data_IF_750472581526
#
_entry.id   IF_750472581526
#
_cell.length_a   1.000
_cell.length_b   1.000
_cell.length_c   1.000
_cell.angle_alpha   90.00
_cell.angle_beta   90.00
_cell.angle_gamma   90.00
#
_symmetry.space_group_name_H-M   'P 1'
#
loop_
_entity.id
_entity.type
_entity.pdbx_description
1 polymer ?
#
# COMPACT_ATOMS: atom_id res chain seq x y z
N UNK A 1 2.80 -0.23 -14.85
CA UNK A 1 3.59 -0.37 -16.06
C UNK A 1 4.47 0.76 -16.39
N UNK A 2 3.94 2.02 -16.38
CA UNK A 2 4.02 3.70 -16.56
C UNK A 2 5.03 4.16 -15.57
N UNK A 3 4.62 4.24 -14.40
CA UNK A 3 5.17 4.70 -13.16
C UNK A 3 6.56 3.59 -13.13
N UNK A 4 6.33 2.55 -12.85
CA UNK A 4 8.04 2.23 -12.82
C UNK A 4 8.79 2.28 -14.15
N UNK A 5 8.71 2.67 -15.43
CA UNK A 5 9.49 2.47 -16.60
C UNK A 5 9.68 3.96 -16.27
N UNK A 6 9.24 5.11 -15.64
CA UNK A 6 9.76 6.36 -15.52
C UNK A 6 10.72 6.33 -14.22
N UNK A 7 10.20 5.06 -13.34
CA UNK A 7 11.37 5.18 -12.18
C UNK A 7 12.37 4.55 -11.71
N UNK A 8 12.72 4.04 -13.01
CA UNK A 8 13.88 3.10 -13.70
C UNK A 8 14.79 4.18 -14.41
N UNK A 9 14.30 5.45 -14.56
CA UNK A 9 15.19 6.27 -15.52
C UNK A 9 15.42 7.04 -14.04
N UNK A 10 14.68 7.15 -13.30
CA UNK A 10 15.52 8.31 -11.71
C UNK A 10 16.42 7.14 -11.30
N UNK A 11 17.75 7.89 -10.47
CA UNK A 11 18.60 7.09 -9.57
C UNK A 11 18.44 6.37 -8.75
N UNK A 12 17.15 7.33 -7.63
CA UNK A 12 16.35 7.11 -6.41
C UNK A 12 14.77 7.61 -6.62
N UNK A 13 14.05 6.25 -6.31
CA UNK A 13 12.42 6.85 -6.51
C UNK A 13 11.51 6.39 -5.41
N UNK A 14 10.71 7.31 -5.09
CA UNK A 14 9.68 7.01 -4.11
C UNK A 14 8.44 6.26 -4.86
N UNK A 15 7.27 5.53 -4.00
CA UNK A 15 6.55 4.75 -5.25
C UNK A 15 5.31 4.75 -3.75
N UNK A 16 4.26 6.12 -4.24
CA UNK A 16 3.57 5.95 -3.61
C UNK A 16 2.29 4.59 -3.97
N UNK A 17 2.50 3.89 -3.20
CA UNK A 17 1.50 2.07 -3.64
C UNK A 17 2.69 1.67 -4.54
N UNK A 18 2.70 0.66 -4.29
CA UNK A 18 3.13 -0.83 -5.17
C UNK A 18 2.21 -1.67 -5.74
N UNK A 19 3.01 -2.68 -6.94
CA UNK A 19 2.01 -3.74 -7.11
C UNK A 19 1.29 -4.17 -5.97
N UNK A 20 1.81 -4.54 -5.25
CA UNK A 20 1.29 -5.07 -3.75
C UNK A 20 0.26 -4.82 -3.20
N UNK A 21 -0.17 -3.49 -2.96
CA UNK A 21 -0.98 -3.09 -2.53
C UNK A 21 -2.24 -3.15 -3.87
N UNK A 22 -2.09 -3.10 -4.95
CA UNK A 22 -3.42 -3.33 -5.88
C UNK A 22 -3.66 -4.67 -5.70
N UNK A 23 -2.70 -5.81 -5.58
CA UNK A 23 -3.32 -7.20 -5.01
C UNK A 23 -3.57 -7.22 -4.01
N UNK A 24 -3.51 -7.10 -2.71
CA UNK A 24 -4.07 -6.67 -1.64
C UNK A 24 -5.40 -5.92 -1.82
N UNK A 25 -5.45 -5.08 -2.12
CA UNK A 25 -6.95 -4.14 -2.87
C UNK A 25 -8.03 -5.18 -3.18
N UNK A 26 -7.36 -6.23 -4.56
CA UNK A 26 -8.63 -7.26 -5.30
C UNK A 26 -8.58 -8.58 -4.10
N UNK A 27 -7.91 -8.79 -3.57
CA UNK A 27 -7.94 -9.55 -2.31
C UNK A 27 -9.15 -9.47 -1.11
N UNK A 28 -9.30 -8.43 -1.06
CA UNK A 28 -10.00 -7.72 0.02
C UNK A 28 -11.28 -7.51 -0.46
N UNK A 29 -11.63 -6.93 -1.59
CA UNK A 29 -12.90 -7.10 -2.58
C UNK A 29 -13.11 -8.27 -2.46
N UNK A 30 -12.56 -9.39 -2.79
CA UNK A 30 -13.40 -11.05 -3.04
C UNK A 30 -13.01 -11.70 -1.78
N UNK A 31 -12.59 -11.29 -0.42
CA UNK A 31 -12.61 -12.14 0.56
C UNK A 31 -11.83 -13.18 0.62
N UNK A 32 -10.65 -13.14 -0.73
CA UNK A 32 -9.80 -14.66 -0.84
C UNK A 32 -8.59 -13.87 -0.57
N UNK A 33 -7.94 -14.94 0.21
CA UNK A 33 -6.42 -14.39 0.11
C UNK A 33 -5.67 -15.97 0.07
N UNK A 34 -4.26 -15.02 -1.14
CA UNK A 34 -3.60 -16.13 -1.73
C UNK A 34 -2.23 -15.95 -1.52
N UNK A 35 -1.46 -16.59 -0.47
CA UNK A 35 0.40 -16.08 -0.59
C UNK A 35 0.99 -16.06 -2.20
N UNK A 36 0.48 -17.32 -3.16
CA UNK A 36 0.78 -17.20 -3.99
C UNK A 36 0.76 -16.19 -5.44
N UNK A 37 -0.42 -15.44 -4.89
CA UNK A 37 -0.86 -14.34 -5.93
C UNK A 37 0.40 -13.06 -5.24
N UNK A 38 1.26 -13.03 -4.03
CA UNK A 38 2.29 -12.19 -3.61
C UNK A 38 3.74 -13.03 -4.56
N UNK A 39 3.65 -13.93 -4.23
CA UNK A 39 4.98 -14.89 -4.81
C UNK A 39 5.06 -14.38 -6.43
N UNK A 40 4.04 -14.89 -7.12
CA UNK A 40 4.05 -14.07 -8.57
C UNK A 40 4.34 -12.80 -8.91
N UNK A 41 4.02 -12.17 -8.00
CA UNK A 41 4.61 -10.80 -8.17
C UNK A 41 5.89 -10.29 -7.90
N UNK A 42 6.03 -11.17 -7.29
CA UNK A 42 7.69 -10.74 -6.53
C UNK A 42 8.57 -11.35 -8.22
N UNK A 43 7.94 -12.60 -8.54
CA UNK A 43 8.84 -13.38 -9.77
C UNK A 43 8.79 -12.29 -10.96
N UNK A 44 6.95 -12.77 -11.37
CA UNK A 44 7.29 -11.61 -12.58
C UNK A 44 7.20 -10.40 -12.79
N UNK A 45 7.50 -9.92 -11.84
CA UNK A 45 7.50 -8.10 -11.66
C UNK A 45 8.79 -7.85 -11.10
N UNK A 46 9.02 -7.83 -9.64
CA UNK A 46 10.01 -7.41 -8.97
C UNK A 46 11.55 -8.36 -9.89
N UNK A 47 11.76 -9.49 -9.96
CA UNK A 47 12.71 -10.15 -10.52
C UNK A 47 12.84 -10.19 -12.10
N UNK A 48 11.52 -10.29 -12.48
CA UNK A 48 10.98 -10.42 -13.92
C UNK A 48 11.86 -9.20 -14.97
N UNK A 49 11.59 -8.01 -13.74
CA UNK A 49 11.82 -6.26 -14.64
C UNK A 49 12.97 -5.97 -14.34
N UNK A 50 13.80 -6.88 -13.32
CA UNK A 50 14.90 -6.32 -12.65
C UNK A 50 14.72 -4.95 -12.08
N UNK A 51 13.39 -4.98 -11.11
CA UNK A 51 12.86 -4.04 -10.18
C UNK A 51 12.95 -4.70 -8.79
N UNK A 52 13.99 -4.18 -8.07
CA UNK A 52 13.87 -4.46 -6.85
C UNK A 52 14.10 -3.30 -5.83
N UNK A 53 12.98 -3.38 -4.97
CA UNK A 53 12.81 -2.31 -4.10
C UNK A 53 13.74 -2.49 -2.96
N UNK A 54 14.58 -1.55 -3.08
CA UNK A 54 15.81 -1.38 -1.49
C UNK A 54 14.84 -1.82 0.07
N UNK A 55 13.87 -0.85 -0.22
CA UNK A 55 12.79 -0.57 1.27
C UNK A 55 11.61 -0.94 0.67
N UNK A 56 11.06 -1.39 1.43
CA UNK A 56 8.85 -1.07 1.40
C UNK A 56 8.47 -1.15 2.93
N UNK A 57 7.71 0.25 2.51
CA UNK A 57 6.99 0.63 3.95
C UNK A 57 5.61 0.27 4.11
N UNK A 58 5.01 -0.20 4.83
CA UNK A 58 3.81 -0.70 5.10
C UNK A 58 2.99 -0.03 5.87
N UNK A 59 1.84 0.65 5.50
CA UNK A 59 1.33 1.72 6.62
C UNK A 59 0.23 0.98 7.18
N UNK A 60 0.77 0.18 8.59
CA UNK A 60 -0.48 -0.44 8.88
C UNK A 60 -1.88 0.14 9.84
N UNK A 61 -2.92 0.02 9.52
CA UNK A 61 -3.88 1.08 10.59
C UNK A 61 -5.59 0.18 10.46
N UNK A 62 -5.43 0.48 11.78
CA UNK A 62 -6.55 0.18 12.53
C UNK A 62 -7.63 0.35 11.68
N UNK A 63 -9.14 -0.63 11.71
CA UNK A 63 -10.10 -0.20 11.32
C UNK A 63 -10.35 1.13 11.76
N UNK A 64 -10.70 1.68 13.27
CA UNK A 64 -10.85 2.78 13.65
C UNK A 64 -9.99 4.21 12.64
N UNK A 65 -8.70 3.90 12.75
CA UNK A 65 -7.83 5.10 12.37
C UNK A 65 -8.23 5.28 10.91
N UNK A 66 -8.52 4.29 10.26
CA UNK A 66 -9.00 4.34 8.51
C UNK A 66 -10.47 4.72 8.46
N UNK A 67 -11.18 4.60 9.15
CA UNK A 67 -12.55 4.96 9.56
C UNK A 67 -12.67 6.98 9.72
N UNK A 68 -11.98 6.86 10.71
CA UNK A 68 -11.49 8.35 11.25
C UNK A 68 -10.74 8.77 9.74
N UNK A 69 -10.11 8.36 9.13
CA UNK A 69 -9.25 9.13 7.94
C UNK A 69 -9.96 9.29 6.92
N UNK A 70 -11.29 8.31 6.68
CA UNK A 70 -11.97 8.37 5.29
C UNK A 70 -12.67 9.25 6.06
N UNK A 71 -13.43 9.87 7.08
CA UNK A 71 -14.67 10.83 7.59
C UNK A 71 -14.29 12.32 7.40
N UNK A 72 -12.75 12.23 8.06
CA UNK A 72 -11.93 13.40 7.70
C UNK A 72 -11.54 13.74 6.21
N UNK A 73 -12.20 13.07 5.48
CA UNK A 73 -11.57 13.59 3.63
C UNK A 73 -12.87 13.62 3.15
N UNK A 74 -14.39 13.52 4.12
CA UNK A 74 -15.33 13.20 3.06
C UNK A 74 -15.50 11.64 2.34
N UNK A 75 -14.94 10.64 2.60
CA UNK A 75 -15.57 8.97 2.03
C UNK A 75 -16.23 9.01 3.36
N UNK A 76 -16.19 9.53 4.21
CA UNK A 76 -17.39 7.92 5.17
C UNK A 76 -18.09 7.38 4.37
N UNK A 77 -17.79 6.16 5.16
CA UNK A 77 -18.78 4.57 4.44
C UNK A 77 -18.38 4.44 3.35
N UNK A 78 -17.31 4.44 2.47
CA UNK A 78 -16.55 4.24 0.90
C UNK A 78 -16.28 3.04 1.17
N UNK A 79 -16.29 2.38 2.42
CA UNK A 79 -15.93 0.96 2.50
C UNK A 79 -16.31 0.44 3.86
N UNK A 80 -16.66 -0.63 3.93
CA UNK A 80 -16.96 -1.26 5.39
C UNK A 80 -15.92 -1.51 5.85
N UNK A 81 -16.41 -2.23 7.27
CA UNK A 81 -15.61 -2.71 8.06
C UNK A 81 -14.86 -4.12 7.64
N UNK A 82 -15.60 -5.56 7.32
CA UNK A 82 -14.85 -6.41 6.77
C UNK A 82 -14.05 -6.01 5.72
N UNK A 83 -14.46 -5.39 4.74
CA UNK A 83 -13.54 -4.69 3.40
C UNK A 83 -11.88 -4.28 3.93
N UNK A 84 -12.14 -3.37 5.01
CA UNK A 84 -11.01 -2.56 5.62
C UNK A 84 -10.34 -3.59 6.37
N UNK A 85 -10.82 -4.85 7.02
CA UNK A 85 -9.91 -5.65 7.49
C UNK A 85 -9.61 -6.64 6.87
N UNK A 86 -10.20 -7.14 5.93
CA UNK A 86 -9.48 -7.77 5.05
C UNK A 86 -8.10 -7.44 4.14
N UNK A 87 -8.61 -5.80 3.92
CA UNK A 87 -7.41 -5.31 2.94
C UNK A 87 -6.38 -5.03 4.20
N UNK A 88 -6.42 -5.10 5.60
CA UNK A 88 -5.05 -5.11 6.14
C UNK A 88 -4.57 -6.23 6.36
N UNK A 89 -5.51 -7.38 6.24
CA UNK A 89 -4.63 -8.53 6.56
C UNK A 89 -3.72 -8.95 4.99
N UNK A 90 -4.49 -8.33 4.05
CA UNK A 90 -4.14 -8.91 2.56
C UNK A 90 -2.36 -7.91 2.87
N UNK A 91 -2.87 -6.99 3.11
CA UNK A 91 -1.30 -6.20 3.23
C UNK A 91 -0.21 -6.93 4.09
N UNK A 92 -0.47 -7.09 5.09
CA UNK A 92 0.44 -8.29 6.13
C UNK A 92 0.79 -9.05 5.54
N UNK A 93 -0.32 -9.83 4.67
CA UNK A 93 0.59 -11.43 3.83
C UNK A 93 1.06 -10.65 2.94
N UNK A 94 1.17 -9.47 2.06
CA UNK A 94 2.29 -8.85 1.52
C UNK A 94 3.82 -8.55 2.11
N UNK A 95 3.47 -8.23 3.29
CA UNK A 95 4.56 -7.66 4.34
C UNK A 95 5.11 -8.63 4.43
N UNK A 96 4.64 -10.07 4.67
CA UNK A 96 4.95 -11.23 5.07
C UNK A 96 6.34 -11.99 4.09
N UNK A 97 5.23 -11.82 2.83
CA UNK A 97 6.02 -12.58 1.33
C UNK A 97 7.20 -11.75 0.88
N UNK A 98 6.75 -10.19 0.76
CA UNK A 98 7.64 -9.68 0.74
C UNK A 98 9.34 -9.69 1.33
N UNK A 99 9.50 -9.79 2.78
CA UNK A 99 10.25 -9.93 3.66
C UNK A 99 10.85 -11.50 3.32
N UNK A 100 10.42 -12.52 3.54
CA UNK A 100 10.62 -13.90 3.01
C UNK A 100 11.60 -13.99 1.99
N UNK A 101 11.35 -12.97 0.83
CA UNK A 101 12.09 -12.64 -0.28
C UNK A 101 13.14 -12.09 -0.20
N UNK A 102 13.59 -11.33 0.99
CA UNK A 102 14.42 -10.96 1.38
C UNK A 102 14.79 -9.40 1.00
N UNK A 103 13.24 -9.16 0.89
CA UNK A 103 13.57 -7.27 0.73
C UNK A 103 13.10 -6.49 1.90
N UNK A 104 13.75 -6.16 2.22
CA UNK A 104 13.91 -4.96 3.44
C UNK A 104 12.45 -3.96 4.16
N UNK A 105 11.89 -4.55 4.70
CA UNK A 105 10.15 -4.12 5.31
C UNK A 105 9.98 -3.55 6.18
N UNK A 106 9.39 -2.49 6.29
CA UNK A 106 9.25 -2.18 7.53
C UNK A 106 7.51 -1.53 7.35
N UNK A 107 6.88 -1.95 9.00
CA UNK A 107 5.70 -1.99 8.92
C UNK A 107 5.64 -0.74 10.13
N UNK A 108 4.98 0.02 9.72
CA UNK A 108 4.42 1.56 10.44
C UNK A 108 3.16 1.26 10.93
N UNK A 109 3.17 0.62 12.51
CA UNK A 109 1.50 0.69 12.90
C UNK A 109 0.97 1.66 13.49
N UNK A 110 -0.27 2.40 13.47
CA UNK A 110 -0.65 2.87 13.93
C UNK A 110 -0.71 4.40 13.82
N UNK A 111 0.39 4.57 12.39
CA UNK A 111 0.62 5.79 12.03
C UNK A 111 0.01 6.94 12.82
N UNK A 112 0.57 7.56 13.55
CA UNK A 112 0.01 9.04 14.78
C UNK A 112 0.17 10.27 13.27
N UNK A 113 -0.18 9.92 12.09
CA UNK A 113 -0.42 10.89 10.94
C UNK A 113 -1.73 10.64 10.57
N UNK A 114 -3.25 11.39 11.67
CA UNK A 114 -3.43 12.36 10.70
C UNK A 114 -3.68 13.13 9.59
N UNK A 115 -2.13 13.77 9.82
CA UNK A 115 -1.60 15.08 9.25
C UNK A 115 -0.89 15.41 7.52
N UNK A 116 -0.44 14.06 7.26
CA UNK A 116 0.25 14.11 5.56
C UNK A 116 -0.80 14.43 4.45
N UNK A 117 -1.85 13.65 4.88
CA UNK A 117 -3.39 13.76 3.94
C UNK A 117 -3.86 15.28 3.98
N UNK A 118 -4.00 15.72 5.65
CA UNK A 118 -4.77 17.20 5.66
C UNK A 118 -3.75 18.37 4.84
N UNK A 119 -2.43 18.25 5.24
CA UNK A 119 -1.36 19.30 5.00
C UNK A 119 -1.20 19.51 3.19
N UNK A 120 -1.84 18.53 2.25
CA UNK A 120 -1.81 18.33 0.97
C UNK A 120 -3.11 18.96 0.66
N UNK A 121 -4.38 19.14 1.13
CA UNK A 121 -5.44 19.75 0.49
C UNK A 121 -5.68 21.33 1.34
N UNK A 122 -4.65 21.68 2.64
CA UNK A 122 -4.79 23.05 2.53
C UNK A 122 -3.87 24.31 1.74
N UNK A 123 -3.00 23.71 0.82
CA UNK A 123 -2.79 24.77 -0.43
C UNK A 123 -3.70 24.82 -1.39
N UNK A 124 -5.41 25.62 -1.03
CA UNK A 124 -5.82 25.78 -2.09
C UNK A 124 -4.68 27.47 -2.41
N UNK A 125 -5.00 27.66 -3.97
CA UNK A 125 -4.20 29.13 -4.19
C UNK A 125 -5.11 29.92 -3.40
N UNK A 126 -3.77 31.31 -3.16
CA UNK A 126 -5.02 32.38 -2.39
C UNK A 126 -5.53 33.05 -3.72
N UNK A 127 -6.60 33.82 -4.00
CA UNK A 127 -7.61 34.38 -4.81
C UNK A 127 -6.90 35.78 -3.76
#
# INVERSE_FOLDING_TARGET
MYKIEQAKKLRDSILDRSFCSTISFKMALQGKFSVDAFYKIEKEFYKGLNVRPELMIFMMSSYETSRWGLKKRGDEGLFNEEFLYNWWKALELAAQVMQAEGINVRQVHESNTPLYRSMLRERKPAE
#
